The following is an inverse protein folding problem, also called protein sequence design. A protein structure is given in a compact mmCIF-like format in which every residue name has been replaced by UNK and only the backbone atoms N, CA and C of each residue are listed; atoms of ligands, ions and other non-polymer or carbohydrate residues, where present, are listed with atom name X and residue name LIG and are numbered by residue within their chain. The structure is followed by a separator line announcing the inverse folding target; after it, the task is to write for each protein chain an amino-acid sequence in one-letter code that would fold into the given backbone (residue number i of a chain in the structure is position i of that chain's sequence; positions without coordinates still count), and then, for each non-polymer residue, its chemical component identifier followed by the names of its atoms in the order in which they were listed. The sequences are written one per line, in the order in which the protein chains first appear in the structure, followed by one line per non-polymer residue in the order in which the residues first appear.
data_IF_569360454105
#
_entry.id   IF_569360454105
#
_cell.length_a   1.000
_cell.length_b   1.000
_cell.length_c   1.000
_cell.angle_alpha   90.00
_cell.angle_beta   90.00
_cell.angle_gamma   90.00
#
_symmetry.space_group_name_H-M   'P 1'
#
loop_
_entity.id
_entity.type
_entity.pdbx_description
1 polymer ?
#
# COMPACT_ATOMS: atom_id res chain seq x y z
N UNK A 1 -16.93 -9.65 11.82
CA UNK A 1 -16.40 -9.83 9.97
C UNK A 1 -16.20 -11.09 9.62
N UNK A 2 -16.14 -10.91 8.85
CA UNK A 2 -15.15 -12.32 7.51
C UNK A 2 -14.42 -11.94 6.23
N UNK A 3 -14.43 -13.07 5.88
CA UNK A 3 -13.07 -13.41 4.57
C UNK A 3 -14.09 -12.18 3.80
N UNK A 4 -15.03 -12.63 3.49
CA UNK A 4 -16.27 -12.12 2.44
C UNK A 4 -16.20 -10.27 2.44
N UNK A 5 -16.45 -10.41 3.96
CA UNK A 5 -16.24 -8.83 4.41
C UNK A 5 -15.12 -7.96 4.12
N UNK A 6 -13.98 -8.98 4.19
CA UNK A 6 -12.81 -7.96 3.72
C UNK A 6 -12.52 -8.18 2.13
N UNK A 7 -13.10 -8.45 1.59
CA UNK A 7 -12.87 -8.50 -0.46
C UNK A 7 -14.38 -7.45 -0.56
N UNK A 8 -15.08 -6.92 0.18
CA UNK A 8 -16.26 -6.31 0.05
C UNK A 8 -15.42 -4.71 0.45
N UNK A 9 -14.54 -4.90 1.49
CA UNK A 9 -13.70 -3.74 2.04
C UNK A 9 -12.86 -3.68 0.71
N UNK A 10 -11.94 -4.58 0.19
CA UNK A 10 -11.21 -4.29 -1.03
C UNK A 10 -11.82 -3.64 -1.99
N UNK A 11 -12.97 -3.92 -2.66
CA UNK A 11 -13.69 -3.64 -3.74
C UNK A 11 -14.32 -2.01 -3.44
N UNK A 12 -14.73 -1.60 -2.10
CA UNK A 12 -14.96 -0.20 -1.79
C UNK A 12 -13.50 0.65 -1.59
N UNK A 13 -12.19 0.54 -0.93
CA UNK A 13 -11.14 0.36 -0.88
C UNK A 13 -10.13 1.17 -1.63
N UNK A 14 -10.36 -0.20 -2.93
CA UNK A 14 -9.76 0.06 -3.97
C UNK A 14 -10.18 0.01 -5.42
N UNK A 15 -11.54 0.11 -5.29
CA UNK A 15 -12.76 0.25 -6.52
C UNK A 15 -12.28 1.51 -7.66
N UNK A 16 -12.23 1.16 -8.66
CA UNK A 16 -11.06 2.14 -9.59
C UNK A 16 -12.32 2.87 -10.30
N UNK A 17 -13.66 2.59 -10.34
CA UNK A 17 -14.50 3.63 -10.53
C UNK A 17 -15.87 4.71 -10.07
N UNK A 18 -15.24 6.22 -10.46
CA UNK A 18 -16.24 7.00 -10.51
C UNK A 18 -16.77 7.71 -9.06
N UNK A 19 -16.66 8.60 -8.59
CA UNK A 19 -17.08 9.78 -7.41
C UNK A 19 -17.17 9.07 -6.28
N UNK A 20 -17.24 7.64 -5.90
CA UNK A 20 -17.18 7.26 -4.46
C UNK A 20 -15.90 7.70 -3.84
N UNK A 21 -15.83 8.70 -3.44
CA UNK A 21 -14.55 9.56 -2.92
C UNK A 21 -14.33 8.76 -1.39
N UNK A 22 -13.20 7.89 -1.35
CA UNK A 22 -13.22 7.28 0.15
C UNK A 22 -11.57 8.07 0.34
N UNK A 23 -11.42 9.17 -0.03
CA UNK A 23 -10.26 9.65 0.07
C UNK A 23 -9.20 10.20 1.04
N UNK A 24 -9.47 8.99 2.07
CA UNK A 24 -8.93 9.93 3.21
C UNK A 24 -8.43 8.96 4.53
N UNK A 25 -9.28 7.73 4.21
CA UNK A 25 -9.19 6.34 4.88
C UNK A 25 -7.90 6.35 5.42
N UNK A 26 -7.10 7.06 6.90
CA UNK A 26 -6.05 6.74 6.93
C UNK A 26 -5.64 5.34 8.22
N UNK A 27 -7.41 4.87 8.67
CA UNK A 27 -6.31 3.86 9.55
C UNK A 27 -8.14 2.86 9.64
N UNK A 28 -7.64 1.77 9.50
CA UNK A 28 -8.56 0.63 9.63
C UNK A 28 -8.45 -0.22 10.87
N UNK A 29 -9.25 -0.50 11.26
CA UNK A 29 -9.30 -1.66 12.41
C UNK A 29 -10.31 -1.97 12.69
N UNK A 30 -9.52 -3.50 11.75
CA UNK A 30 -10.09 -4.94 11.94
C UNK A 30 -10.11 -6.39 12.64
N UNK A 31 -9.21 -5.92 13.64
CA UNK A 31 -8.85 -6.58 15.04
C UNK A 31 -9.79 -6.92 15.82
N UNK A 32 -9.56 -7.95 16.23
CA UNK A 32 -10.77 -8.95 17.19
C UNK A 32 -11.79 -10.00 16.07
N UNK A 33 -11.49 -10.05 14.51
CA UNK A 33 -12.19 -10.57 13.51
C UNK A 33 -11.89 -11.79 13.64
N UNK A 34 -12.45 -13.06 14.63
CA UNK A 34 -11.46 -14.38 14.51
C UNK A 34 -11.66 -15.17 12.85
N UNK A 35 -12.70 -14.70 12.71
CA UNK A 35 -13.84 -14.90 11.16
C UNK A 35 -12.95 -14.67 9.61
N UNK A 36 -11.49 -14.01 10.00
CA UNK A 36 -11.02 -13.16 8.76
C UNK A 36 -9.62 -14.20 9.09
N UNK A 37 -9.57 -15.13 7.92
CA UNK A 37 -8.38 -16.47 7.66
C UNK A 37 -7.36 -16.47 6.49
N UNK A 38 -6.88 -17.10 6.01
CA UNK A 38 -6.02 -16.89 5.53
C UNK A 38 -6.51 -16.37 4.34
N UNK A 39 -8.00 -17.33 3.63
CA UNK A 39 -8.64 -16.64 2.47
C UNK A 39 -8.41 -15.43 2.11
N UNK A 40 -8.83 -14.46 3.58
CA UNK A 40 -8.93 -12.98 3.01
C UNK A 40 -7.31 -12.47 1.98
N UNK A 41 -6.13 -13.02 2.01
CA UNK A 41 -5.26 -12.78 2.18
C UNK A 41 -5.07 -11.69 0.74
N UNK A 42 -5.42 -11.99 -0.22
CA UNK A 42 -5.35 -11.59 -1.42
C UNK A 42 -6.38 -10.30 -1.65
N UNK A 43 -7.28 -9.63 -0.85
CA UNK A 43 -8.40 -8.73 -0.95
C UNK A 43 -7.20 -7.76 0.14
N UNK A 44 -6.75 -8.36 1.18
CA UNK A 44 -5.47 -6.94 2.43
C UNK A 44 -4.40 -7.34 2.04
N UNK A 45 -4.22 -8.07 0.64
CA UNK A 45 -2.81 -7.92 -0.35
C UNK A 45 -3.30 -6.13 -1.02
N UNK A 46 -4.46 -6.09 -1.84
CA UNK A 46 -5.11 -5.59 -2.59
C UNK A 46 -4.96 -4.00 -2.13
N UNK A 47 -5.44 -4.17 -0.62
CA UNK A 47 -5.87 -3.03 0.12
C UNK A 47 -4.59 -2.54 0.32
N UNK A 48 -3.34 -3.09 0.75
CA UNK A 48 -2.44 -2.13 0.70
C UNK A 48 -1.84 -2.01 -0.53
N UNK A 49 -1.71 -2.29 -1.21
CA UNK A 49 -0.74 -1.96 -2.80
C UNK A 49 -1.72 -1.01 -3.83
N UNK A 50 -3.12 -0.98 -3.20
CA UNK A 50 -3.90 0.08 -4.34
C UNK A 50 -4.58 1.15 -3.20
N UNK A 51 -4.26 1.35 -1.97
CA UNK A 51 -5.02 2.19 -0.83
C UNK A 51 -3.57 3.59 -0.77
N UNK A 52 -3.78 4.29 -1.15
CA UNK A 52 -2.68 5.23 -1.17
C UNK A 52 -3.18 6.28 -0.30
N UNK A 53 -3.69 6.29 0.53
CA UNK A 53 -3.99 7.10 1.79
C UNK A 53 -3.89 5.93 3.03
N UNK A 54 -3.98 4.42 2.83
CA UNK A 54 -4.21 3.91 4.53
C UNK A 54 -2.75 4.04 5.28
N UNK A 55 -2.88 4.36 6.53
CA UNK A 55 -1.44 4.63 7.00
C UNK A 55 -1.32 3.47 8.06
N UNK A 56 -2.77 2.81 8.80
CA UNK A 56 -2.42 1.91 9.56
C UNK A 56 -3.58 1.17 9.07
N UNK A 57 -3.45 -0.61 8.96
CA UNK A 57 -3.88 -1.65 8.93
C UNK A 57 -3.79 -2.90 10.56
N UNK A 58 -4.72 -2.69 10.92
CA UNK A 58 -4.95 -3.50 12.50
C UNK A 58 -5.71 -4.73 12.08
N UNK A 59 -5.15 -5.93 12.12
CA UNK A 59 -5.37 -7.63 11.80
C UNK A 59 -5.28 -8.22 13.34
N UNK A 60 -4.52 -7.52 14.66
CA UNK A 60 -4.78 -7.99 15.58
C UNK A 60 -5.37 -9.12 15.92
N UNK A 61 -5.64 -10.46 16.66
CA UNK A 61 -6.92 -11.57 16.74
C UNK A 61 -7.42 -11.58 15.94
N UNK A 62 -6.82 -11.57 14.72
CA UNK A 62 -7.62 -12.84 13.96
C UNK A 62 -7.12 -14.03 13.24
N UNK A 63 -7.73 -14.93 12.72
CA UNK A 63 -7.28 -16.12 12.38
C UNK A 63 -6.20 -16.60 11.53
N UNK A 64 -5.27 -15.31 10.91
CA UNK A 64 -4.50 -15.49 10.14
C UNK A 64 -3.26 -16.55 10.61
N UNK A 65 -2.70 -16.81 9.71
CA UNK A 65 -1.19 -18.01 10.15
C UNK A 65 -0.32 -17.03 9.89
N UNK A 66 0.84 -17.66 10.40
CA UNK A 66 2.40 -16.91 10.58
C UNK A 66 2.77 -16.67 8.90
N UNK A 67 2.24 -17.93 7.85
CA UNK A 67 2.55 -17.44 6.59
C UNK A 67 2.16 -16.49 6.02
N UNK A 68 0.73 -15.52 6.17
CA UNK A 68 0.01 -15.07 5.62
C UNK A 68 0.32 -13.50 6.23
N UNK A 69 0.55 -13.87 7.46
CA UNK A 69 1.75 -12.46 8.02
C UNK A 69 2.64 -12.26 7.52
N UNK A 70 3.38 -12.97 7.09
CA UNK A 70 4.79 -12.89 6.46
C UNK A 70 4.32 -12.44 5.30
N UNK A 71 3.60 -12.73 4.20
CA UNK A 71 2.99 -12.06 3.09
C UNK A 71 2.70 -11.22 3.05
N UNK A 72 1.70 -10.48 4.05
CA UNK A 72 1.31 -8.86 4.57
C UNK A 72 2.86 -8.33 4.78
N UNK A 73 3.71 -8.45 5.45
CA UNK A 73 5.05 -7.62 6.07
C UNK A 73 5.64 -7.61 4.29
N UNK A 74 5.51 -8.63 3.79
CA UNK A 74 6.54 -8.03 2.56
C UNK A 74 5.83 -7.07 1.60
N UNK A 75 4.56 -7.34 1.20
CA UNK A 75 3.73 -6.51 0.31
C UNK A 75 4.28 -4.88 0.96
N UNK A 76 3.88 -4.63 2.62
CA UNK A 76 4.52 -3.19 2.82
C UNK A 76 6.04 -2.97 2.38
N UNK A 77 6.60 -4.02 2.88
CA UNK A 77 8.10 -3.52 2.42
C UNK A 77 8.44 -3.41 1.11
N UNK A 78 8.20 -4.27 0.02
CA UNK A 78 7.67 -3.95 -1.40
C UNK A 78 7.59 -2.42 -1.29
N UNK A 79 6.07 -1.95 -1.10
CA UNK A 79 5.63 -0.84 -1.35
C UNK A 79 6.42 0.57 -1.05
N UNK A 80 7.15 0.44 0.36
CA UNK A 80 8.00 1.40 0.61
C UNK A 80 9.18 1.75 -0.19
N UNK A 81 9.89 0.31 -0.54
CA UNK A 81 10.94 -0.04 -1.69
C UNK A 81 10.54 0.87 -2.45
N UNK A 82 9.80 0.73 -3.83
CA UNK A 82 9.41 0.91 -4.52
C UNK A 82 8.89 2.50 -4.23
N UNK A 83 8.85 3.31 -3.19
CA UNK A 83 9.09 4.41 -2.49
C UNK A 83 9.92 5.11 -2.80
N UNK A 84 11.04 4.53 -2.33
CA UNK A 84 12.20 4.31 -1.87
C UNK A 84 13.51 4.38 -2.93
N UNK A 85 12.90 3.69 -4.26
CA UNK A 85 13.68 3.92 -5.67
C UNK A 85 13.27 4.64 -6.55
N UNK A 86 11.96 5.26 -6.42
CA UNK A 86 11.44 6.65 -6.83
C UNK A 86 11.92 7.76 -6.44
N UNK A 87 12.68 7.84 -5.30
CA UNK A 87 13.50 8.89 -4.47
C UNK A 87 15.09 8.91 -5.36
N UNK A 88 15.24 8.10 -5.67
CA UNK A 88 16.79 8.00 -5.81
C UNK A 88 16.83 8.47 -7.71
N UNK A 89 15.76 8.14 -8.44
CA UNK A 89 15.50 8.03 -9.30
C UNK A 89 15.05 9.76 -9.62
N UNK A 90 14.02 10.64 -8.84
CA UNK A 90 13.84 12.00 -8.99
C UNK A 90 15.04 12.90 -8.62
N UNK A 91 16.24 12.56 -8.51
CA UNK A 91 17.19 13.52 -8.19
C UNK A 91 17.31 14.39 -9.66
N UNK A 92 17.30 15.53 -9.63
CA UNK A 92 17.46 16.74 -11.01
C UNK A 92 18.61 16.96 -10.98
N UNK A 93 19.48 16.62 -12.27
CA UNK A 93 20.60 16.93 -12.23
C UNK A 93 20.31 18.59 -12.80
N UNK A 94 20.63 19.83 -11.77
CA UNK A 94 20.85 20.79 -11.85
C UNK A 94 22.16 21.00 -12.63
N UNK A 95 21.87 21.50 -14.03
CA UNK A 95 22.73 22.24 -14.80
C UNK A 95 23.99 22.49 -14.48
N UNK A 96 25.16 21.86 -14.50
CA UNK A 96 26.76 22.53 -14.81
C UNK A 96 26.91 22.52 -16.51
N UNK A 97 26.24 23.37 -17.20
CA UNK A 97 27.03 23.23 -18.71
C UNK A 97 28.75 23.95 -18.13
N UNK A 98 29.79 23.32 -18.42
CA UNK A 98 30.91 23.67 -18.27
C UNK A 98 30.73 25.18 -19.47
N UNK A 99 31.15 26.64 -19.23
CA UNK A 99 30.71 27.29 -20.59
C UNK A 99 32.33 27.61 -20.66
N UNK A 100 32.45 26.93 -21.91
CA UNK A 100 33.74 26.89 -23.17
C UNK A 100 33.57 28.77 -23.31
N UNK A 101 35.30 28.75 -22.43
CA UNK A 101 35.76 29.98 -22.87
C UNK A 101 36.58 30.12 -24.08
N UNK A 102 36.06 30.13 -25.42
CA UNK A 102 36.59 30.56 -26.16
C UNK A 102 36.58 31.94 -26.89
N UNK A 103 37.71 32.21 -27.38
CA UNK A 103 37.84 34.22 -27.68
C UNK A 103 38.60 35.24 -26.85
N UNK A 104 40.31 35.83 -26.97
CA UNK A 104 40.25 35.69 -28.36
C UNK A 104 41.62 36.31 -27.78
#
# INVERSE_FOLDING_TARGET
MTDYGVRLLADVLCGVNDDSICPSLEKLHISFNKLITDQSIEALIQIIEQNQTLKLLSLQYCSLSDKVRRKLRKAVINLLNEICSFSRDGQIESSLTPRTHKEL
#
